data_IF_811868391861
#
_entry.id   IF_811868391861
#
_cell.length_a   1.000
_cell.length_b   1.000
_cell.length_c   1.000
_cell.angle_alpha   90.00
_cell.angle_beta   90.00
_cell.angle_gamma   90.00
#
_symmetry.space_group_name_H-M   'P 1'
#
loop_
_entity.id
_entity.type
_entity.pdbx_description
1 polymer ?
#
# COMPACT_ATOMS: atom_id res chain seq x y z
N UNK A 1 -48.19 23.04 6.57
CA UNK A 1 -46.98 23.76 6.97
C UNK A 1 -46.13 22.63 6.88
N UNK A 2 -45.39 22.19 6.30
CA UNK A 2 -44.52 20.99 6.26
C UNK A 2 -43.38 20.89 7.01
N UNK A 3 -43.80 19.73 8.14
CA UNK A 3 -42.21 19.52 8.62
C UNK A 3 -41.56 18.63 7.47
N UNK A 4 -40.78 19.43 7.23
CA UNK A 4 -39.20 18.14 6.13
C UNK A 4 -38.83 17.72 7.57
N UNK A 5 -38.82 16.26 7.50
CA UNK A 5 -38.56 15.24 7.85
C UNK A 5 -36.74 15.29 7.36
N UNK A 6 -35.96 15.44 8.51
CA UNK A 6 -34.50 15.13 8.25
C UNK A 6 -34.13 14.07 8.23
N UNK A 7 -34.07 13.02 7.11
CA UNK A 7 -33.58 11.80 6.88
C UNK A 7 -32.13 12.14 7.57
N UNK A 8 -31.51 11.57 8.69
CA UNK A 8 -30.46 11.11 8.90
C UNK A 8 -29.98 10.57 7.69
N UNK A 9 -28.82 10.97 6.92
CA UNK A 9 -27.91 9.65 5.77
C UNK A 9 -27.98 8.61 6.47
N UNK A 10 -28.69 7.42 6.19
CA UNK A 10 -27.65 6.07 6.37
C UNK A 10 -26.69 6.31 6.81
N UNK A 11 -26.28 6.13 8.02
CA UNK A 11 -24.57 5.95 8.30
C UNK A 11 -23.75 5.49 7.48
N UNK A 12 -23.14 6.42 6.85
CA UNK A 12 -22.28 5.60 5.45
C UNK A 12 -21.52 5.57 6.38
N UNK A 13 -20.58 4.17 6.64
CA UNK A 13 -19.22 3.65 7.21
C UNK A 13 -18.27 4.58 6.70
N UNK A 14 -17.68 5.26 7.89
CA UNK A 14 -16.02 5.99 7.47
C UNK A 14 -15.25 5.13 6.89
N UNK A 15 -14.29 5.47 5.90
CA UNK A 15 -13.30 4.11 5.36
C UNK A 15 -12.25 4.44 6.39
N UNK A 16 -12.19 5.59 7.30
CA UNK A 16 -11.03 6.18 8.66
C UNK A 16 -10.42 4.42 9.01
N UNK A 17 -11.72 3.92 9.73
CA UNK A 17 -11.92 2.40 10.61
C UNK A 17 -11.11 1.52 9.75
N UNK A 18 -11.42 1.48 8.50
CA UNK A 18 -10.84 0.44 7.29
C UNK A 18 -9.49 0.52 7.04
N UNK A 19 -9.38 1.53 7.17
CA UNK A 19 -7.74 2.26 6.86
C UNK A 19 -6.82 1.80 8.13
N UNK A 20 -7.34 2.40 9.11
CA UNK A 20 -6.66 2.04 10.25
C UNK A 20 -6.48 0.98 10.84
N UNK A 21 -7.40 -0.48 10.14
CA UNK A 21 -7.38 -1.66 10.93
C UNK A 21 -6.67 -2.67 9.83
N UNK A 22 -6.56 -2.10 8.66
CA UNK A 22 -5.57 -2.44 7.44
C UNK A 22 -3.85 -1.79 7.94
N UNK A 23 -3.98 -0.57 8.16
CA UNK A 23 -2.63 -0.59 8.91
C UNK A 23 -2.34 -1.59 9.62
N UNK A 24 -2.91 -1.50 10.52
CA UNK A 24 -2.65 -2.24 11.88
C UNK A 24 -2.04 -4.06 11.42
N UNK A 25 -2.73 -4.57 10.13
CA UNK A 25 -2.76 -5.45 9.44
C UNK A 25 -1.73 -5.47 8.93
N UNK A 26 -0.90 -4.65 8.09
CA UNK A 26 0.08 -4.17 7.62
C UNK A 26 1.34 -4.36 8.55
N UNK A 27 1.14 -3.68 9.23
CA UNK A 27 2.53 -3.48 10.52
C UNK A 27 3.27 -4.75 11.05
N UNK A 28 1.41 -5.43 11.36
CA UNK A 28 2.24 -7.39 12.05
C UNK A 28 2.18 -8.10 11.06
N UNK A 29 2.10 -7.53 9.67
CA UNK A 29 2.56 -8.70 8.60
C UNK A 29 4.11 -8.39 8.60
N UNK A 30 4.73 -7.15 8.21
CA UNK A 30 6.13 -6.67 8.27
C UNK A 30 6.36 -6.81 9.08
N UNK A 31 6.38 -6.61 10.67
CA UNK A 31 6.99 -7.55 11.20
C UNK A 31 7.13 -8.78 11.65
N UNK A 32 6.51 -9.58 11.49
CA UNK A 32 6.39 -11.17 11.59
C UNK A 32 7.62 -11.56 10.62
N UNK A 33 7.90 -10.73 8.94
CA UNK A 33 8.61 -11.77 8.56
C UNK A 33 9.95 -11.56 9.36
N UNK A 34 10.41 -11.01 10.34
CA UNK A 34 11.74 -10.82 10.65
C UNK A 34 11.98 -11.86 11.49
N UNK A 35 11.00 -12.48 12.16
CA UNK A 35 11.14 -13.94 12.93
C UNK A 35 11.31 -14.96 12.44
N UNK A 36 11.07 -14.84 10.76
CA UNK A 36 11.37 -16.16 9.94
C UNK A 36 12.93 -16.00 9.60
N UNK A 37 13.82 -14.72 10.11
CA UNK A 37 15.28 -15.20 10.32
C UNK A 37 16.06 -15.58 11.55
N UNK A 38 16.51 -16.94 11.33
CA UNK A 38 16.64 -17.35 12.85
C UNK A 38 18.19 -17.22 12.56
N UNK A 39 18.80 -16.99 13.83
CA UNK A 39 19.83 -17.32 14.86
C UNK A 39 20.73 -18.22 14.30
N UNK A 40 21.77 -18.41 13.48
CA UNK A 40 22.93 -19.72 13.50
C UNK A 40 22.82 -20.37 14.49
N UNK A 41 22.65 -21.54 14.62
CA UNK A 41 23.61 -22.11 15.97
C UNK A 41 25.14 -22.59 15.56
N UNK A 42 25.67 -22.09 16.31
CA UNK A 42 27.32 -22.70 16.24
C UNK A 42 27.80 -23.75 16.16
N UNK A 43 28.12 -24.74 15.59
CA UNK A 43 28.76 -25.57 15.52
C UNK A 43 29.74 -26.26 16.45
N UNK A 44 30.43 -26.52 17.55
CA UNK A 44 31.61 -26.73 18.27
C UNK A 44 32.93 -26.25 16.98
N UNK A 45 33.77 -25.40 17.39
CA UNK A 45 34.83 -24.89 15.53
C UNK A 45 34.02 -24.52 15.16
N UNK A 46 32.77 -23.59 15.07
CA UNK A 46 32.20 -23.23 13.53
C UNK A 46 32.77 -21.55 13.56
N UNK A 47 32.93 -20.99 12.68
CA UNK A 47 33.16 -19.69 12.73
C UNK A 47 31.99 -18.52 12.54
N UNK A 48 31.44 -17.63 13.18
CA UNK A 48 30.09 -16.98 13.09
C UNK A 48 30.15 -16.28 11.97
N UNK A 49 31.74 -15.88 11.44
CA UNK A 49 31.55 -15.30 10.08
C UNK A 49 30.93 -16.02 8.66
N UNK A 50 31.39 -17.62 8.82
CA UNK A 50 30.55 -18.18 7.97
C UNK A 50 29.07 -18.60 7.46
N UNK A 51 28.61 -18.65 8.77
CA UNK A 51 27.49 -18.99 9.29
C UNK A 51 26.45 -17.50 9.09
N UNK A 52 27.11 -16.59 8.91
CA UNK A 52 26.30 -15.19 8.87
C UNK A 52 26.60 -15.34 7.19
N UNK A 53 27.47 -15.62 6.98
CA UNK A 53 27.78 -15.75 5.13
C UNK A 53 26.28 -16.36 4.19
N UNK A 54 26.46 -17.76 4.99
CA UNK A 54 25.04 -18.20 4.39
C UNK A 54 23.78 -17.93 4.66
N UNK A 55 23.17 -17.28 5.72
CA UNK A 55 22.60 -16.79 6.33
C UNK A 55 21.77 -15.18 5.32
N UNK A 56 23.33 -14.93 4.81
CA UNK A 56 22.67 -13.67 3.50
C UNK A 56 21.46 -13.51 2.30
N UNK A 57 21.33 -15.34 1.84
CA UNK A 57 20.21 -15.46 1.09
C UNK A 57 19.10 -14.86 1.56
N UNK A 58 18.73 -15.58 2.74
CA UNK A 58 17.50 -15.83 3.57
C UNK A 58 17.48 -14.09 4.13
N UNK A 59 18.22 -13.55 4.03
CA UNK A 59 18.11 -11.61 4.96
C UNK A 59 17.66 -11.10 3.21
N UNK A 60 18.75 -11.11 2.29
CA UNK A 60 18.06 -11.22 1.21
C UNK A 60 16.64 -10.96 0.54
N UNK A 61 16.42 -11.71 0.77
CA UNK A 61 14.90 -12.69 0.53
C UNK A 61 13.53 -12.02 1.71
N UNK A 62 14.23 -11.93 3.02
CA UNK A 62 13.11 -11.02 3.97
C UNK A 62 13.16 -9.90 3.28
N UNK A 63 14.35 -9.11 3.17
CA UNK A 63 14.51 -7.49 2.59
C UNK A 63 13.29 -7.61 1.37
N UNK A 64 13.38 -8.73 0.46
CA UNK A 64 12.32 -8.38 -0.96
C UNK A 64 11.42 -8.34 -0.68
N UNK A 65 10.64 -9.23 0.31
CA UNK A 65 9.29 -9.25 1.40
C UNK A 65 8.98 -8.23 1.93
N UNK A 66 9.75 -7.46 2.64
CA UNK A 66 9.45 -6.94 3.30
C UNK A 66 9.16 -5.47 2.37
N UNK A 67 10.00 -4.98 1.21
CA UNK A 67 9.83 -3.71 0.45
C UNK A 67 8.59 -4.12 -0.55
N UNK A 68 8.16 -5.39 -0.54
CA UNK A 68 6.55 -6.31 -1.69
C UNK A 68 5.77 -5.94 -0.83
N UNK A 69 5.44 -6.39 0.43
CA UNK A 69 4.45 -5.82 1.47
C UNK A 69 4.48 -4.38 1.69
N UNK A 70 5.27 -3.65 1.50
CA UNK A 70 5.40 -1.82 1.66
C UNK A 70 4.64 -1.22 -0.14
N UNK A 71 5.06 -1.93 -0.88
CA UNK A 71 4.59 -1.60 -2.26
C UNK A 71 2.96 -2.17 -1.92
N UNK A 72 2.77 -3.14 -1.75
CA UNK A 72 1.31 -3.28 -1.43
C UNK A 72 0.77 -2.45 -0.74
N UNK A 73 1.17 -1.94 0.89
CA UNK A 73 0.65 -0.84 1.49
C UNK A 73 0.41 0.21 0.91
N UNK A 74 1.50 0.81 0.05
CA UNK A 74 1.17 2.12 -0.89
C UNK A 74 0.34 2.00 -2.06
N UNK A 75 -0.07 0.50 -2.69
CA UNK A 75 -0.92 0.82 -3.35
C UNK A 75 -2.43 0.63 -3.11
N UNK A 76 -2.53 -0.23 -2.01
CA UNK A 76 -3.89 -0.14 -0.62
C UNK A 76 -4.37 1.15 -0.65
N UNK A 77 -3.73 1.98 0.30
CA UNK A 77 -3.62 3.26 0.65
C UNK A 77 -3.70 4.27 -0.66
N UNK A 78 -3.45 4.41 -1.73
CA UNK A 78 -3.56 4.63 -2.92
C UNK A 78 -5.25 4.40 -3.53
N UNK A 79 -5.29 3.31 -3.44
CA UNK A 79 -6.41 3.39 -3.76
C UNK A 79 -7.59 3.61 -2.84
N UNK A 80 -7.17 3.74 -1.22
CA UNK A 80 -8.35 3.96 -0.63
C UNK A 80 -8.52 5.46 -0.74
N UNK A 81 -7.73 6.11 -0.78
CA UNK A 81 -7.11 7.67 -0.91
C UNK A 81 -8.76 8.41 -1.64
N UNK A 82 -8.91 7.39 -3.03
CA UNK A 82 -10.07 7.44 -3.75
C UNK A 82 -11.65 7.38 -3.29
N UNK A 83 -11.72 6.42 -1.90
CA UNK A 83 -12.56 5.77 -2.11
C UNK A 83 -13.67 6.73 -0.86
N UNK A 84 -14.76 7.65 -1.59
CA UNK A 84 -15.74 8.06 -0.55
C UNK A 84 -16.62 7.32 0.55
N UNK A 85 -17.48 6.29 0.06
CA UNK A 85 -18.04 5.32 0.88
C UNK A 85 -17.44 4.11 0.78
N UNK A 86 -18.05 3.51 1.99
CA UNK A 86 -17.70 1.79 2.31
C UNK A 86 -19.23 1.03 2.13
N UNK A 87 -19.15 -0.21 1.61
CA UNK A 87 -19.79 -0.84 1.49
C UNK A 87 -19.68 -2.22 1.90
N UNK A 88 -20.70 -3.26 2.12
CA UNK A 88 -20.35 -4.36 2.84
C UNK A 88 -19.16 -5.33 1.94
N UNK A 89 -19.22 -5.43 0.42
CA UNK A 89 -18.61 -6.13 -0.55
C UNK A 89 -17.39 -5.15 -0.42
N UNK A 90 -16.82 -4.50 -0.33
CA UNK A 90 -15.56 -3.62 0.01
C UNK A 90 -14.69 -4.57 1.30
N UNK A 91 -15.37 -3.99 2.42
CA UNK A 91 -15.36 -4.47 3.46
C UNK A 91 -15.02 -6.45 3.33
N UNK A 92 -15.09 -6.91 2.40
CA UNK A 92 -15.01 -8.50 2.48
C UNK A 92 -13.75 -8.86 1.07
N UNK A 93 -13.44 -8.00 0.46
CA UNK A 93 -12.79 -7.88 -0.48
C UNK A 93 -11.12 -6.97 0.11
N UNK A 94 -11.55 -6.10 0.80
CA UNK A 94 -10.39 -5.75 1.74
C UNK A 94 -10.25 -6.98 2.57
N UNK A 95 -11.02 -7.31 3.29
CA UNK A 95 -10.35 -8.52 4.26
C UNK A 95 -9.50 -9.39 3.17
N UNK A 96 -9.65 -10.43 2.32
CA UNK A 96 -9.57 -11.63 1.68
C UNK A 96 -7.74 -10.78 1.07
N UNK A 97 -7.80 -9.20 0.58
CA UNK A 97 -6.84 -8.79 0.34
C UNK A 97 -5.59 -8.80 1.54
N UNK A 98 -6.35 -8.73 3.01
CA UNK A 98 -5.65 -8.29 4.30
C UNK A 98 -4.93 -9.86 4.32
N UNK A 99 -5.82 -10.79 4.51
CA UNK A 99 -5.68 -12.39 4.49
C UNK A 99 -4.64 -12.63 3.74
N UNK A 100 -4.69 -12.32 2.77
CA UNK A 100 -3.26 -12.27 1.41
C UNK A 100 -1.71 -11.78 2.14
N UNK A 101 -2.14 -10.57 2.53
CA UNK A 101 -1.20 -9.69 3.09
C UNK A 101 -0.21 -10.62 4.81
N UNK A 102 -1.39 -11.21 4.91
CA UNK A 102 -0.30 -11.56 6.18
C UNK A 102 0.07 -13.33 6.05
N UNK A 103 -0.31 -13.66 4.83
CA UNK A 103 -0.19 -14.88 4.20
C UNK A 103 1.52 -14.96 3.96
N UNK A 104 2.30 -13.87 3.36
CA UNK A 104 3.21 -13.33 2.66
C UNK A 104 4.28 -14.26 3.53
N UNK A 105 4.66 -13.66 4.70
CA UNK A 105 5.48 -14.44 5.74
C UNK A 105 5.84 -15.73 5.38
N UNK A 106 4.61 -16.72 5.68
CA UNK A 106 4.77 -18.12 5.14
C UNK A 106 5.72 -18.52 4.32
N UNK A 107 5.60 -17.66 2.87
CA UNK A 107 6.05 -18.20 1.56
C UNK A 107 7.32 -17.49 1.26
N UNK A 108 7.56 -16.49 2.19
CA UNK A 108 8.77 -15.66 2.44
C UNK A 108 9.77 -16.89 3.06
N UNK A 109 9.79 -17.27 4.33
CA UNK A 109 10.18 -18.23 4.81
C UNK A 109 10.59 -19.44 4.20
N UNK A 110 9.69 -19.77 3.47
CA UNK A 110 9.85 -21.17 2.55
C UNK A 110 10.50 -21.13 1.58
N UNK A 111 10.89 -19.81 0.68
CA UNK A 111 12.07 -19.36 -0.25
C UNK A 111 13.12 -19.14 0.20
N UNK A 112 12.96 -18.76 1.06
CA UNK A 112 14.34 -18.27 1.77
C UNK A 112 15.07 -19.65 2.44
N UNK A 113 14.40 -21.03 2.78
CA UNK A 113 15.01 -22.15 2.88
C UNK A 113 15.22 -22.87 1.94
N UNK A 114 14.66 -23.04 0.76
CA UNK A 114 14.13 -23.50 -0.21
C UNK A 114 14.57 -23.15 -1.41
N UNK A 115 15.34 -22.23 -1.76
CA UNK A 115 15.59 -20.84 -3.00
C UNK A 115 15.76 -21.75 -4.21
N UNK A 116 16.76 -23.40 -4.40
CA UNK A 116 17.22 -23.67 -4.96
C UNK A 116 15.88 -24.48 -5.86
N UNK A 117 14.61 -24.53 -4.57
CA UNK A 117 13.61 -25.67 -5.20
C UNK A 117 12.67 -24.64 -5.90
N UNK A 118 12.56 -25.09 -6.96
CA UNK A 118 11.06 -24.88 -7.78
C UNK A 118 9.73 -24.47 -6.75
N UNK A 119 9.44 -25.32 -6.27
CA UNK A 119 8.46 -25.62 -5.72
C UNK A 119 7.77 -23.86 -4.67
N UNK A 120 9.22 -23.42 -3.85
CA UNK A 120 9.09 -22.43 -3.10
C UNK A 120 9.09 -21.17 -3.70
N UNK A 121 9.39 -20.88 -4.99
CA UNK A 121 9.62 -19.86 -5.75
C UNK A 121 7.66 -19.95 -6.40
N UNK A 122 6.87 -21.01 -6.90
CA UNK A 122 6.13 -20.91 -7.45
C UNK A 122 4.73 -20.54 -6.30
N UNK A 123 4.99 -21.04 -4.77
CA UNK A 123 4.13 -20.67 -3.78
C UNK A 123 4.41 -19.59 -3.51
N UNK A 124 5.62 -18.81 -3.56
CA UNK A 124 5.80 -16.91 -3.15
C UNK A 124 5.62 -16.47 -4.13
N UNK A 125 5.42 -16.21 -5.58
CA UNK A 125 5.39 -15.28 -6.50
C UNK A 125 4.10 -15.77 -7.03
N UNK A 126 3.33 -17.11 -6.83
CA UNK A 126 1.90 -17.43 -6.80
C UNK A 126 1.72 -16.44 -5.67
N UNK A 127 1.37 -16.52 -4.42
CA UNK A 127 0.91 -15.95 -3.50
C UNK A 127 0.94 -14.19 -4.06
N UNK A 128 2.13 -14.02 -4.48
CA UNK A 128 2.05 -12.24 -4.76
C UNK A 128 1.37 -12.14 -5.93
N UNK A 129 1.29 -12.75 -6.88
CA UNK A 129 -0.09 -12.84 -7.71
C UNK A 129 -1.33 -12.74 -7.65
N UNK A 130 -1.63 -13.72 -7.02
CA UNK A 130 -3.13 -13.66 -6.06
C UNK A 130 -3.44 -12.52 -5.30
N UNK A 131 -2.27 -11.94 -4.44
CA UNK A 131 -2.33 -10.32 -3.90
C UNK A 131 -2.68 -9.47 -4.79
N UNK A 132 -1.81 -9.93 -5.54
CA UNK A 132 -2.18 -8.38 -6.79
C UNK A 132 -3.08 -8.43 -7.56
N UNK A 133 -3.78 -9.66 -7.65
CA UNK A 133 -4.92 -9.79 -8.37
C UNK A 133 -6.24 -9.48 -7.39
N UNK A 134 -6.18 -9.72 -6.30
CA UNK A 134 -7.31 -9.33 -5.57
C UNK A 134 -7.00 -7.66 -4.86
N UNK A 135 -6.17 -7.29 -4.98
CA UNK A 135 -6.34 -6.01 -5.41
C UNK A 135 -6.32 -4.99 -6.33
N UNK A 136 -5.92 -5.64 -7.68
CA UNK A 136 -6.68 -5.35 -8.75
C UNK A 136 -8.67 -5.33 -8.87
N UNK A 137 -8.71 -6.42 -8.34
CA UNK A 137 -10.59 -6.73 -8.12
C UNK A 137 -10.86 -5.38 -7.62
N UNK A 138 -10.75 -5.36 -6.18
CA UNK A 138 -10.86 -4.33 -5.39
C UNK A 138 -10.34 -2.82 -5.98
N UNK A 139 -9.67 -2.39 -6.63
CA UNK A 139 -9.54 -1.43 -7.79
C UNK A 139 -10.62 -1.23 -8.64
N UNK A 140 -10.90 -2.54 -9.23
CA UNK A 140 -11.98 -2.47 -10.41
C UNK A 140 -13.15 -2.27 -9.79
N UNK A 141 -13.85 -2.85 -8.64
CA UNK A 141 -14.83 -2.52 -7.80
C UNK A 141 -15.57 -1.43 -7.55
N UNK A 142 -14.44 -0.63 -7.18
CA UNK A 142 -14.56 0.54 -6.88
C UNK A 142 -15.04 1.40 -8.09
N UNK A 143 -13.89 1.50 -8.62
CA UNK A 143 -13.93 2.14 -10.03
C UNK A 143 -15.03 1.98 -11.17
N UNK A 144 -15.79 0.41 -11.05
CA UNK A 144 -16.67 0.14 -12.05
C UNK A 144 -17.90 0.96 -11.53
N UNK A 145 -18.42 2.14 -12.87
CA UNK A 145 -19.77 2.68 -12.84
C UNK A 145 -19.50 3.74 -11.50
N UNK A 146 -18.46 4.21 -11.21
CA UNK A 146 -18.00 5.20 -10.06
C UNK A 146 -19.09 4.92 -9.08
N UNK A 147 -18.72 3.71 -8.35
CA UNK A 147 -19.69 2.91 -7.74
C UNK A 147 -19.30 3.95 -5.99
N UNK A 148 -18.23 3.62 -5.64
CA UNK A 148 -17.63 4.18 -4.73
C UNK A 148 -16.32 5.76 -4.93
N UNK A 149 -16.13 5.77 -5.40
CA UNK A 149 -14.80 6.95 -5.93
C UNK A 149 -15.50 8.24 -6.58
N UNK A 150 -15.30 9.12 -6.13
CA UNK A 150 -15.52 10.56 -7.17
C UNK A 150 -15.93 10.54 -8.27
N UNK A 151 -17.57 11.14 -8.28
CA UNK A 151 -17.74 11.19 -10.27
C UNK A 151 -16.35 11.87 -10.85
N UNK A 152 -15.61 12.59 -10.07
CA UNK A 152 -15.33 13.51 -10.92
C UNK A 152 -13.32 12.75 -10.87
N UNK A 153 -13.03 11.51 -11.11
CA UNK A 153 -12.09 10.69 -11.06
C UNK A 153 -11.56 10.63 -12.73
N UNK A 154 -10.38 11.53 -12.48
CA UNK A 154 -9.67 11.24 -14.67
C UNK A 154 -9.91 9.55 -15.16
N UNK A 155 -10.79 9.31 -15.84
CA UNK A 155 -10.59 7.90 -16.27
C UNK A 155 -9.35 7.49 -16.80
N UNK A 156 -8.67 8.73 -17.60
CA UNK A 156 -6.74 8.61 -17.79
C UNK A 156 -6.16 7.72 -16.27
N UNK A 157 -6.45 8.55 -15.25
CA UNK A 157 -6.17 7.96 -13.72
C UNK A 157 -6.04 6.61 -13.51
N UNK A 158 -7.67 6.35 -14.27
CA UNK A 158 -8.00 4.85 -13.38
C UNK A 158 -7.80 3.63 -14.13
N UNK A 159 -7.31 4.05 -15.69
CA UNK A 159 -6.18 3.11 -16.41
C UNK A 159 -5.01 3.01 -16.36
N UNK A 160 -4.68 4.35 -15.99
CA UNK A 160 -2.92 4.12 -15.04
C UNK A 160 -2.43 3.51 -13.77
N UNK A 161 -3.56 3.39 -13.18
CA UNK A 161 -4.07 2.79 -11.74
C UNK A 161 -4.01 1.43 -12.18
N UNK A 162 -4.75 1.50 -13.05
CA UNK A 162 -5.06 -0.51 -13.70
C UNK A 162 -3.50 -1.10 -14.20
N UNK A 163 -3.00 -0.39 -15.07
CA UNK A 163 -2.24 -0.78 -15.51
C UNK A 163 -0.33 -0.90 -14.84
N UNK A 164 -0.51 0.13 -13.58
CA UNK A 164 0.23 0.08 -13.00
C UNK A 164 0.09 -1.32 -11.90
N UNK A 165 -1.11 -1.63 -11.10
CA UNK A 165 -1.38 -2.37 -10.51
C UNK A 165 -1.40 -3.73 -11.12
N UNK A 166 -1.53 -3.89 -12.67
CA UNK A 166 -1.62 -5.13 -13.12
C UNK A 166 0.45 -5.69 -13.47
N UNK A 167 1.28 -4.67 -13.59
CA UNK A 167 2.02 -4.96 -13.98
C UNK A 167 3.38 -5.88 -13.23
N UNK A 168 3.20 -5.86 -12.05
CA UNK A 168 3.77 -6.72 -11.05
C UNK A 168 3.02 -8.43 -11.33
N UNK A 169 2.05 -8.28 -10.97
CA UNK A 169 1.11 -9.93 -11.17
C UNK A 169 1.54 -10.15 -12.29
N UNK A 170 1.75 -9.51 -13.63
CA UNK A 170 2.12 -10.30 -14.40
C UNK A 170 3.44 -10.57 -14.60
N UNK A 171 4.59 -9.89 -14.32
CA UNK A 171 5.79 -10.20 -14.03
C UNK A 171 5.96 -10.94 -13.29
N UNK A 172 5.17 -11.31 -12.40
CA UNK A 172 5.43 -12.36 -11.34
C UNK A 172 4.75 -13.58 -11.91
N UNK A 173 3.63 -13.68 -12.60
CA UNK A 173 3.67 -14.75 -13.38
C UNK A 173 4.36 -15.40 -14.52
N UNK A 174 5.40 -14.12 -15.29
CA UNK A 174 6.04 -14.53 -16.22
C UNK A 174 7.19 -15.13 -15.52
N UNK A 175 8.03 -14.62 -14.06
CA UNK A 175 8.89 -15.53 -13.36
C UNK A 175 8.38 -17.07 -13.09
N UNK A 176 6.92 -17.28 -12.94
CA UNK A 176 6.50 -18.52 -12.43
C UNK A 176 6.93 -19.65 -14.02
N UNK A 177 6.27 -18.72 -15.03
CA UNK A 177 6.85 -19.69 -16.27
C UNK A 177 8.42 -19.86 -16.37
N UNK A 178 9.31 -19.51 -15.75
CA UNK A 178 10.85 -18.75 -16.31
C UNK A 178 11.57 -20.12 -15.29
N UNK A 179 11.05 -19.94 -14.28
CA UNK A 179 11.36 -21.24 -12.97
C UNK A 179 11.49 -22.48 -13.42
N UNK A 180 10.47 -23.34 -14.62
CA UNK A 180 10.93 -24.20 -15.45
C UNK A 180 11.60 -23.97 -16.45
N UNK A 181 12.40 -23.14 -16.65
CA UNK A 181 13.06 -23.09 -17.24
C UNK A 181 14.76 -22.64 -16.68
N UNK A 182 14.97 -21.65 -15.44
CA UNK A 182 16.05 -21.16 -15.37
C UNK A 182 15.60 -20.44 -13.70
N UNK A 183 15.39 -21.24 -12.57
CA UNK A 183 15.22 -20.36 -11.17
C UNK A 183 16.48 -19.49 -11.12
N UNK A 184 17.27 -19.11 -11.53
CA UNK A 184 17.97 -18.07 -11.24
C UNK A 184 17.58 -16.96 -11.98
N UNK A 185 16.95 -16.82 -13.39
CA UNK A 185 16.04 -15.67 -14.09
C UNK A 185 14.70 -15.74 -13.20
N UNK A 186 14.08 -16.42 -12.77
CA UNK A 186 12.96 -16.22 -12.06
C UNK A 186 13.21 -15.61 -10.81
N UNK A 187 14.13 -15.61 -10.14
CA UNK A 187 14.65 -14.97 -8.63
C UNK A 187 15.21 -13.52 -9.42
N UNK A 188 15.79 -13.40 -10.43
CA UNK A 188 16.19 -11.96 -11.05
C UNK A 188 14.86 -11.16 -11.17
N UNK A 189 13.58 -11.62 -11.93
CA UNK A 189 12.53 -10.99 -12.48
C UNK A 189 11.33 -10.92 -10.60
N UNK A 190 11.83 -11.33 -10.03
CA UNK A 190 10.89 -11.21 -8.60
C UNK A 190 12.04 -9.77 -7.69
N UNK A 191 13.19 -10.17 -8.13
CA UNK A 191 14.04 -8.37 -7.57
C UNK A 191 13.52 -7.35 -8.84
N UNK A 192 13.58 -7.28 -9.81
CA UNK A 192 12.88 -6.34 -10.74
C UNK A 192 11.60 -5.68 -10.21
N UNK A 193 10.55 -6.44 -9.61
CA UNK A 193 9.48 -5.71 -9.53
C UNK A 193 9.73 -4.52 -8.25
N UNK A 194 9.79 -5.25 -7.18
CA UNK A 194 10.15 -3.85 -6.53
C UNK A 194 11.02 -2.75 -6.89
N UNK A 195 12.17 -3.09 -7.81
CA UNK A 195 13.23 -2.11 -8.35
C UNK A 195 12.16 -0.98 -9.08
N UNK A 196 11.32 -1.69 -9.89
CA UNK A 196 10.44 -1.06 -10.99
C UNK A 196 9.33 -0.02 -10.38
N UNK A 197 9.14 -0.32 -8.95
CA UNK A 197 8.15 0.42 -8.19
C UNK A 197 8.64 1.63 -7.28
N UNK A 198 10.01 1.21 -6.83
CA UNK A 198 10.70 2.34 -6.13
C UNK A 198 11.21 3.59 -6.62
N UNK A 199 11.74 3.36 -8.11
CA UNK A 199 12.04 4.53 -8.94
C UNK A 199 10.63 4.98 -9.38
N UNK A 200 10.16 6.11 -8.92
CA UNK A 200 9.56 6.99 -9.32
C UNK A 200 8.76 6.89 -10.73
N UNK A 201 8.64 6.00 -11.28
CA UNK A 201 7.42 6.52 -12.62
C UNK A 201 6.54 7.33 -12.97
N UNK A 202 6.39 8.09 -14.25
CA UNK A 202 5.97 9.50 -14.23
C UNK A 202 4.43 9.37 -13.98
N UNK A 203 4.08 8.43 -13.31
CA UNK A 203 2.50 8.23 -12.73
C UNK A 203 2.38 9.00 -10.92
N UNK A 204 3.38 9.67 -10.43
CA UNK A 204 3.68 9.32 -9.08
C UNK A 204 3.53 11.04 -9.22
N UNK A 205 3.68 11.96 -10.45
CA UNK A 205 3.34 13.14 -10.87
C UNK A 205 2.00 13.50 -10.52
N UNK A 206 1.10 12.47 -10.96
CA UNK A 206 -0.36 13.29 -10.69
C UNK A 206 -1.28 13.45 -9.42
N UNK A 207 -0.19 12.48 -8.43
CA UNK A 207 -1.24 12.53 -7.09
C UNK A 207 -0.12 14.03 -6.65
N UNK A 208 0.48 13.95 -6.94
CA UNK A 208 1.44 15.60 -5.82
C UNK A 208 0.68 16.61 -6.64
N UNK A 209 -0.08 16.66 -7.69
CA UNK A 209 -0.52 18.00 -8.42
C UNK A 209 -1.93 18.15 -7.78
N UNK A 210 -3.07 17.10 -7.43
CA UNK A 210 -4.15 17.32 -6.69
C UNK A 210 -4.24 17.72 -5.55
N UNK A 211 -2.99 17.26 -4.75
CA UNK A 211 -3.03 17.53 -3.59
C UNK A 211 -2.40 19.32 -3.09
N UNK A 212 -2.17 19.45 -4.36
CA UNK A 212 -1.60 21.13 -4.73
C UNK A 212 -3.06 22.00 -4.49
N UNK A 213 -3.95 21.88 -5.05
CA UNK A 213 -4.90 22.28 -5.88
C UNK A 213 -6.11 22.13 -4.96
N UNK A 214 -6.18 21.22 -4.16
CA UNK A 214 -7.00 20.72 -2.88
C UNK A 214 -6.16 22.31 -2.14
N UNK A 215 -5.22 22.27 -1.70
CA UNK A 215 -4.62 23.20 -0.76
C UNK A 215 -4.90 24.83 -1.44
N UNK A 216 -4.97 24.64 -2.62
CA UNK A 216 -4.82 26.33 -3.47
C UNK A 216 -6.19 26.97 -2.97
N UNK A 217 -7.35 25.57 -3.63
CA UNK A 217 -8.61 26.07 -2.82
C UNK A 217 -9.17 26.61 -1.95
N UNK A 218 -8.47 25.59 -0.48
CA UNK A 218 -8.59 26.01 0.40
C UNK A 218 -8.45 27.37 1.02
N UNK A 219 -7.26 27.64 0.52
CA UNK A 219 -6.24 28.61 1.06
C UNK A 219 -7.24 30.34 0.06
N UNK A 220 -8.09 30.04 -1.19
CA UNK A 220 -8.20 30.56 -1.85
C UNK A 220 -10.00 30.89 -1.26
N UNK A 221 -10.44 29.98 -0.70
CA UNK A 221 -11.90 30.29 -0.23
C UNK A 221 -11.98 30.45 0.80
N UNK A 222 -10.89 30.74 1.97
CA UNK A 222 -10.76 31.21 3.14
C UNK A 222 -11.28 32.74 2.78
N UNK A 223 -12.14 33.03 3.41
CA UNK A 223 -12.97 34.39 3.03
C UNK A 223 -11.99 35.49 4.10
N UNK A 224 -12.18 36.30 2.77
CA UNK A 224 -10.71 37.72 3.79
C UNK A 224 -11.23 38.70 4.37
N UNK A 225 -12.63 38.16 4.78
CA UNK A 225 -13.36 38.99 5.92
C UNK A 225 -12.58 38.22 7.40
N UNK A 226 -12.56 37.25 7.63
CA UNK A 226 -12.01 36.26 8.93
C UNK A 226 -10.42 36.48 8.71
N UNK A 227 -9.40 37.16 7.53
CA UNK A 227 -8.26 37.08 7.99
C UNK A 227 -7.96 38.85 8.23
N UNK A 228 -9.04 39.55 8.30
CA UNK A 228 -9.07 41.04 8.67
C UNK A 228 -9.57 41.21 10.15
N UNK A 229 -9.62 40.12 10.97
CA UNK A 229 -10.18 39.54 12.62
C UNK A 229 -8.77 40.00 13.43
N UNK A 230 -8.30 39.41 12.96
CA UNK A 230 -7.05 38.71 13.95
C UNK A 230 -5.65 40.23 13.19
N UNK A 231 -6.08 41.19 12.77
CA UNK A 231 -4.99 42.23 13.44
C UNK A 231 -5.57 42.82 14.75
N UNK A 232 -3.99 43.00 15.43
CA UNK A 232 -3.78 43.20 17.07
C UNK A 232 -4.43 44.62 16.64
N UNK A 233 -5.41 45.31 17.46
CA UNK A 233 -5.84 46.27 17.92
C UNK A 233 -4.78 47.15 18.82
N UNK A 234 -3.87 47.72 18.14
CA UNK A 234 -2.33 48.97 18.72
C UNK A 234 -2.99 50.20 18.70
N UNK A 235 -3.97 50.17 20.16
CA UNK A 235 -4.25 51.70 19.99
C UNK A 235 -4.70 51.62 21.96
N UNK A 236 -3.62 52.44 22.27
CA UNK A 236 -4.17 52.81 24.00
C UNK A 236 -3.18 52.67 24.85
N UNK A 237 -1.71 53.45 24.68
CA UNK A 237 -0.89 53.20 25.86
C UNK A 237 -0.11 54.96 25.51
N UNK A 238 -1.49 55.43 25.61
CA UNK A 238 -0.33 57.15 26.16
C UNK A 238 -1.48 58.00 27.07
N UNK A 239 -1.12 58.17 28.32
CA UNK A 239 -1.35 59.10 28.81
C UNK A 239 -2.50 58.41 30.26
N UNK A 240 -1.44 59.39 31.38
CA UNK A 240 -1.82 59.21 32.76
C UNK A 240 -2.27 58.28 33.59
N UNK A 241 -0.96 58.13 35.02
CA UNK A 241 -1.53 59.15 36.41
C UNK A 241 0.39 58.83 36.85
N UNK A 242 0.72 59.93 37.56
CA UNK A 242 0.98 60.47 39.30
C UNK A 242 2.35 59.31 39.49
#
# INVERSE_FOLDING_TARGET
>A
MHTQSQQKPGAVLSTARTEAFSDGVFAVAITLLVLNLQVPQLASGGLLNNELLHLLPKVLIYMLSFVVVGIYWVAHHNTFHYITHSDRTLLWLNILFLMCIVFIPFPTALLGQYSDQRTSIIIYTGTLVITGLVLQSLWWYVTNNYRLVDDEIDPQLVKKATRRNLMAPLIYLLAIGISFLKIEVSLALLVLVPVLYIFPGRIDRHWTQRQRIDKTNVSTNTDPALAQEEAPSQRGVSAEQK
#
